data_IF_437373554346
#
_entry.id   IF_437373554346
#
_cell.length_a   1.000
_cell.length_b   1.000
_cell.length_c   1.000
_cell.angle_alpha   90.00
_cell.angle_beta   90.00
_cell.angle_gamma   90.00
#
_symmetry.space_group_name_H-M   'P 1'
#
loop_
_entity.id
_entity.type
_entity.pdbx_description
1 polymer ?
#
# COMPACT_ATOMS: atom_id res chain seq x y z
N UNK A 1 5.76 -0.50 24.77
CA UNK A 1 6.82 -1.39 23.96
C UNK A 1 8.08 -0.67 24.23
N UNK A 2 9.26 -1.09 25.02
CA UNK A 2 10.25 -0.12 25.20
C UNK A 2 10.78 -0.17 23.90
N UNK A 3 11.42 1.11 23.63
CA UNK A 3 12.29 1.35 22.43
C UNK A 3 13.76 0.21 22.15
N UNK A 4 13.76 -0.54 23.22
CA UNK A 4 15.30 -1.43 23.24
C UNK A 4 14.33 -2.57 22.32
N UNK A 5 13.18 -3.33 23.44
CA UNK A 5 12.27 -4.55 22.45
C UNK A 5 12.53 -4.06 20.93
N UNK A 6 11.34 -3.05 20.47
CA UNK A 6 11.32 -2.72 19.67
C UNK A 6 12.69 -3.08 18.68
N UNK A 7 13.68 -2.42 18.95
CA UNK A 7 15.06 -2.45 18.26
C UNK A 7 15.59 -3.51 17.90
N UNK A 8 14.93 -4.62 19.03
CA UNK A 8 15.47 -6.20 18.96
C UNK A 8 14.29 -7.26 18.10
N UNK A 9 13.48 -6.74 18.27
CA UNK A 9 12.52 -7.67 17.00
C UNK A 9 13.15 -7.39 15.41
N UNK A 10 13.39 -5.90 15.03
CA UNK A 10 13.64 -5.86 13.53
C UNK A 10 15.52 -6.30 13.37
N UNK A 11 16.12 -5.93 14.82
CA UNK A 11 17.36 -6.72 14.23
C UNK A 11 16.95 -8.68 14.22
N UNK A 12 16.79 -8.69 15.38
CA UNK A 12 17.07 -10.36 15.37
C UNK A 12 15.84 -11.56 14.59
N UNK A 13 14.42 -10.89 14.43
CA UNK A 13 13.55 -11.14 13.53
C UNK A 13 13.16 -10.01 12.17
N UNK A 14 13.01 -9.58 12.14
CA UNK A 14 12.34 -9.02 11.01
C UNK A 14 13.85 -8.80 9.49
N UNK A 15 14.99 -8.30 10.18
CA UNK A 15 15.98 -7.94 9.24
C UNK A 15 16.15 -9.01 8.35
N UNK A 16 17.01 -10.31 9.62
CA UNK A 16 17.23 -11.95 8.63
C UNK A 16 16.25 -12.24 7.57
N UNK A 17 15.30 -12.44 7.99
CA UNK A 17 14.12 -12.80 7.43
C UNK A 17 13.56 -11.83 6.18
N UNK A 18 13.77 -11.04 6.05
CA UNK A 18 13.48 -10.10 4.73
C UNK A 18 15.10 -10.41 4.46
N UNK A 19 15.96 -10.45 4.39
CA UNK A 19 17.50 -10.99 3.97
C UNK A 19 16.93 -12.07 2.89
N UNK A 20 16.48 -13.02 3.98
CA UNK A 20 16.34 -14.29 3.01
C UNK A 20 15.06 -14.57 2.61
N UNK A 21 14.29 -13.66 2.44
CA UNK A 21 13.00 -13.32 0.98
C UNK A 21 13.79 -13.23 0.59
N UNK A 22 15.09 -12.15 0.62
CA UNK A 22 15.63 -11.29 -1.21
C UNK A 22 16.53 -12.15 -1.73
N UNK A 23 17.26 -13.12 -1.03
CA UNK A 23 17.92 -14.74 -1.37
C UNK A 23 16.96 -15.21 -2.97
N UNK A 24 17.80 -14.63 -4.19
CA UNK A 24 17.16 -14.94 -5.52
C UNK A 24 16.73 -16.71 -5.39
N UNK A 25 17.46 -17.36 -5.09
CA UNK A 25 17.48 -18.91 -4.90
C UNK A 25 15.59 -18.89 -3.73
N UNK A 26 15.51 -17.96 -2.96
CA UNK A 26 14.27 -18.39 -2.18
C UNK A 26 13.22 -18.18 -3.40
N UNK A 27 13.27 -16.89 -3.59
CA UNK A 27 12.19 -16.32 -4.90
C UNK A 27 12.27 -17.12 -5.91
N UNK A 28 12.95 -17.65 -6.55
CA UNK A 28 12.46 -18.67 -7.67
C UNK A 28 11.77 -19.83 -7.15
N UNK A 29 12.43 -20.48 -5.63
CA UNK A 29 11.54 -21.70 -5.03
C UNK A 29 10.48 -21.05 -4.79
N UNK A 30 9.97 -20.31 -4.40
CA UNK A 30 8.60 -20.18 -3.99
C UNK A 30 7.95 -19.84 -5.26
N UNK A 31 8.19 -19.07 -6.19
CA UNK A 31 7.71 -18.97 -7.27
C UNK A 31 7.60 -20.23 -8.00
N UNK A 32 8.36 -21.20 -8.36
CA UNK A 32 8.39 -22.97 -8.75
C UNK A 32 7.45 -23.81 -8.40
N UNK A 33 6.79 -23.22 -6.78
CA UNK A 33 6.16 -24.50 -5.87
C UNK A 33 4.87 -23.96 -5.72
N UNK A 34 4.21 -23.02 -6.50
CA UNK A 34 3.08 -22.15 -6.29
C UNK A 34 2.61 -21.60 -4.93
N UNK A 35 3.79 -21.60 -4.21
CA UNK A 35 3.56 -20.82 -2.79
C UNK A 35 4.02 -19.18 -3.18
N UNK A 36 4.19 -18.48 -4.23
CA UNK A 36 4.28 -17.03 -4.78
C UNK A 36 3.28 -16.11 -3.90
N UNK A 37 1.91 -16.51 -3.75
CA UNK A 37 1.15 -16.23 -3.01
C UNK A 37 1.19 -15.59 -1.59
N UNK A 38 1.96 -16.42 -0.65
CA UNK A 38 2.01 -16.45 0.18
C UNK A 38 3.34 -15.68 0.68
N UNK A 39 4.39 -16.09 -0.76
CA UNK A 39 5.80 -15.43 -0.43
C UNK A 39 5.14 -13.59 -0.65
N UNK A 40 4.12 -13.15 -1.53
CA UNK A 40 4.16 -11.83 -2.16
C UNK A 40 3.69 -11.10 -0.86
N UNK A 41 2.41 -11.88 0.20
CA UNK A 41 2.12 -11.61 1.26
C UNK A 41 2.79 -11.29 2.05
N UNK A 42 4.22 -12.23 2.83
CA UNK A 42 4.90 -12.04 3.90
C UNK A 42 6.26 -11.14 3.43
N UNK A 43 6.09 -10.71 2.03
CA UNK A 43 6.97 -10.21 1.65
C UNK A 43 6.46 -8.73 2.12
N UNK A 44 5.41 -8.14 1.43
CA UNK A 44 4.70 -6.78 1.54
C UNK A 44 4.55 -6.50 2.76
N UNK A 45 3.88 -7.58 3.81
CA UNK A 45 3.63 -7.71 5.44
C UNK A 45 5.01 -7.02 5.61
N UNK A 46 6.25 -7.55 5.78
CA UNK A 46 7.60 -7.28 6.38
C UNK A 46 7.82 -5.75 5.51
N UNK A 47 7.75 -5.45 4.58
CA UNK A 47 7.99 -4.00 4.02
C UNK A 47 7.32 -3.06 4.53
N UNK A 48 5.79 -3.11 4.33
CA UNK A 48 4.96 -2.55 5.24
C UNK A 48 5.34 -2.10 6.89
N UNK A 49 5.63 -3.30 7.54
CA UNK A 49 6.05 -3.21 8.89
C UNK A 49 7.24 -2.29 9.25
N UNK A 50 8.03 -2.11 8.12
CA UNK A 50 9.50 -1.66 8.40
C UNK A 50 9.15 -0.35 7.35
N UNK A 51 8.52 0.51 6.60
CA UNK A 51 8.16 2.00 6.09
C UNK A 51 7.60 2.55 7.13
N UNK A 52 6.43 2.10 7.96
CA UNK A 52 5.61 2.49 8.98
C UNK A 52 6.53 3.07 9.81
N UNK A 53 7.31 3.03 11.05
CA UNK A 53 8.17 3.36 11.43
C UNK A 53 9.10 4.53 10.84
N UNK A 54 9.93 4.09 9.90
CA UNK A 54 10.31 5.17 8.88
C UNK A 54 9.61 6.47 9.13
N UNK A 55 8.43 6.62 7.80
CA UNK A 55 7.24 7.33 7.41
C UNK A 55 6.73 7.76 8.90
N UNK A 56 6.83 7.70 10.23
CA UNK A 56 6.25 8.21 11.46
C UNK A 56 7.33 9.23 11.48
N UNK A 57 8.57 8.19 11.41
CA UNK A 57 9.89 9.45 11.90
C UNK A 57 9.69 10.79 11.07
N UNK A 58 9.82 10.59 9.67
CA UNK A 58 9.87 11.35 8.76
C UNK A 58 8.79 12.33 9.08
N UNK A 59 7.18 11.83 8.88
CA UNK A 59 6.05 13.16 9.45
C UNK A 59 6.53 13.77 11.15
N UNK A 60 7.15 12.89 12.00
CA UNK A 60 7.63 14.08 12.77
C UNK A 60 8.40 14.72 12.65
N UNK A 61 9.37 14.35 12.08
CA UNK A 61 10.39 15.46 11.67
C UNK A 61 10.17 16.77 11.01
N UNK A 62 8.76 16.45 9.73
CA UNK A 62 8.33 17.45 8.99
C UNK A 62 7.24 18.04 9.93
N UNK A 63 7.24 18.03 10.65
CA UNK A 63 5.71 18.30 11.65
C UNK A 63 3.68 18.54 11.03
N UNK A 64 4.11 17.19 9.75
CA UNK A 64 3.30 16.61 9.52
C UNK A 64 2.59 15.86 10.37
N UNK A 65 2.03 16.60 11.48
CA UNK A 65 1.08 15.35 12.72
C UNK A 65 -0.32 16.43 13.20
N UNK A 66 -1.00 15.47 12.93
CA UNK A 66 -2.33 15.95 13.31
C UNK A 66 -2.23 16.77 14.90
N UNK A 67 -1.93 17.85 15.05
CA UNK A 67 -2.02 18.34 16.42
C UNK A 67 -3.56 18.24 16.78
N UNK A 68 -3.56 17.41 18.48
CA UNK A 68 -4.48 17.64 19.19
C UNK A 68 -5.34 19.56 19.55
N UNK A 69 -6.22 18.95 19.35
CA UNK A 69 -7.53 20.31 19.62
C UNK A 69 -8.62 20.00 18.74
N UNK A 70 -9.77 20.83 19.23
CA UNK A 70 -11.12 20.95 19.33
C UNK A 70 -11.62 19.28 19.38
N UNK A 71 -12.91 18.81 18.80
CA UNK A 71 -13.54 17.76 18.69
C UNK A 71 -12.80 16.46 18.77
N UNK A 72 -11.58 16.22 19.00
CA UNK A 72 -10.63 15.03 18.72
C UNK A 72 -10.36 14.72 20.75
N UNK A 73 -10.26 13.72 20.42
CA UNK A 73 -10.32 12.67 21.90
C UNK A 73 -9.24 12.62 22.32
N UNK A 74 -8.01 12.38 21.27
CA UNK A 74 -6.61 12.29 21.39
C UNK A 74 -5.78 12.87 22.17
N UNK A 75 -4.83 12.81 23.20
CA UNK A 75 -4.27 13.75 23.67
C UNK A 75 -2.57 13.86 22.75
N UNK A 76 -2.26 12.79 22.05
CA UNK A 76 -1.00 12.46 21.29
C UNK A 76 -1.36 13.26 19.97
N UNK A 77 -0.30 14.05 19.29
CA UNK A 77 -0.28 14.47 18.04
C UNK A 77 0.11 12.57 17.18
N UNK A 78 -0.67 12.57 16.09
CA UNK A 78 -0.63 11.41 15.30
C UNK A 78 -0.45 11.51 13.63
N UNK A 79 0.62 10.89 13.12
CA UNK A 79 1.22 11.53 12.09
C UNK A 79 0.52 11.28 10.59
N UNK A 80 0.23 11.88 10.23
CA UNK A 80 -0.86 11.97 8.86
C UNK A 80 0.12 11.53 7.75
N UNK A 81 0.60 10.49 7.73
CA UNK A 81 1.25 9.53 6.29
C UNK A 81 0.78 7.95 6.42
N UNK A 82 -0.09 7.37 7.24
CA UNK A 82 -0.35 6.24 7.24
C UNK A 82 -0.53 5.57 5.81
N UNK A 83 -1.00 5.93 4.87
CA UNK A 83 -1.10 5.87 3.72
C UNK A 83 0.00 6.01 2.71
N UNK A 84 1.33 6.82 2.78
CA UNK A 84 2.44 6.55 2.09
C UNK A 84 3.23 5.35 2.43
N UNK A 85 3.46 4.60 4.02
CA UNK A 85 3.91 3.52 4.10
C UNK A 85 3.44 1.88 3.66
N UNK A 86 2.20 2.10 3.36
CA UNK A 86 1.22 1.23 2.47
C UNK A 86 1.48 1.14 1.14
N UNK A 87 1.33 2.82 0.51
CA UNK A 87 1.54 2.18 -1.03
C UNK A 87 3.45 2.31 -1.20
N UNK A 88 4.41 2.54 -0.32
CA UNK A 88 5.41 2.18 -0.86
C UNK A 88 5.88 1.10 -0.68
N UNK A 89 5.25 -0.33 0.71
CA UNK A 89 5.41 -1.49 0.35
C UNK A 89 4.71 -1.58 -0.79
N UNK A 90 3.51 -1.46 -1.22
CA UNK A 90 2.77 -1.98 -2.66
C UNK A 90 3.63 -1.95 -3.57
N UNK A 91 4.29 -0.71 -3.97
CA UNK A 91 4.63 -0.36 -5.02
C UNK A 91 6.75 -1.25 -4.93
N UNK A 92 6.74 -1.01 -4.27
CA UNK A 92 8.49 -1.94 -3.90
C UNK A 92 7.86 -3.46 -4.28
N UNK A 93 6.66 -4.29 -3.47
CA UNK A 93 6.58 -6.03 -3.85
C UNK A 93 6.41 -5.64 -5.13
N UNK A 94 5.59 -5.28 -6.05
CA UNK A 94 5.14 -5.07 -7.08
C UNK A 94 6.77 -5.02 -7.93
N UNK A 95 7.77 -3.97 -7.96
CA UNK A 95 8.72 -3.82 -9.12
C UNK A 95 10.02 -5.30 -8.49
N UNK A 96 9.29 -5.66 -7.49
CA UNK A 96 10.20 -6.89 -6.78
C UNK A 96 9.83 -8.09 -7.24
N UNK A 97 8.68 -8.19 -7.21
CA UNK A 97 8.27 -9.49 -8.23
C UNK A 97 7.86 -9.78 -9.53
N UNK A 98 8.46 -8.32 -10.61
CA UNK A 98 8.32 -8.58 -11.68
C UNK A 98 7.05 -8.72 -11.88
N UNK A 99 5.87 -8.77 -11.27
CA UNK A 99 4.62 -8.95 -11.87
C UNK A 99 4.15 -7.78 -12.83
N UNK A 100 3.64 -8.35 -13.70
CA UNK A 100 3.75 -6.90 -14.95
C UNK A 100 2.57 -7.11 -16.28
N UNK A 101 1.56 -7.44 -15.31
CA UNK A 101 0.28 -7.58 -15.93
C UNK A 101 0.08 -6.77 -16.47
N UNK A 102 -1.20 -6.28 -17.56
CA UNK A 102 -1.51 -4.78 -17.68
C UNK A 102 -2.34 -4.41 -17.29
N UNK A 103 -3.21 -5.09 -16.59
CA UNK A 103 -4.11 -4.78 -15.53
C UNK A 103 -3.61 -4.39 -14.22
N UNK A 104 -2.49 -4.87 -13.56
CA UNK A 104 -1.53 -4.55 -12.83
C UNK A 104 -0.85 -3.24 -13.04
N UNK A 105 -0.11 -3.21 -14.07
CA UNK A 105 -0.30 -1.83 -14.63
C UNK A 105 -1.31 -0.55 -14.23
N UNK A 106 -2.77 -0.91 -14.95
CA UNK A 106 -3.36 0.21 -14.49
C UNK A 106 -3.85 0.53 -13.16
N UNK A 107 -3.90 -1.39 -12.41
CA UNK A 107 -3.67 -0.68 -10.66
C UNK A 107 -3.09 0.32 -10.19
N UNK A 108 -1.98 -0.11 -10.40
CA UNK A 108 -0.47 0.52 -9.80
C UNK A 108 -1.10 2.07 -10.40
N UNK A 109 -1.09 2.28 -11.83
CA UNK A 109 -1.41 3.89 -12.03
C UNK A 109 -2.49 4.42 -10.86
N UNK A 110 -3.31 4.15 -11.38
CA UNK A 110 -4.60 4.02 -10.88
C UNK A 110 -4.54 4.30 -8.86
N UNK A 111 -3.88 3.61 -8.69
CA UNK A 111 -3.14 3.99 -7.15
C UNK A 111 -2.34 4.90 -6.95
N UNK A 112 -1.11 5.15 -7.91
CA UNK A 112 -0.65 6.46 -7.69
C UNK A 112 -0.97 7.44 -7.78
N UNK A 113 -2.37 7.43 -8.47
CA UNK A 113 -2.95 9.19 -8.77
C UNK A 113 -3.78 8.82 -7.81
N UNK A 114 -4.64 8.63 -7.27
CA UNK A 114 -5.47 8.20 -5.75
C UNK A 114 -4.11 8.54 -4.22
N UNK A 115 -3.29 7.73 -4.19
CA UNK A 115 -2.09 8.38 -3.32
C UNK A 115 -2.02 9.60 -3.55
N UNK A 116 -1.51 10.14 -4.87
CA UNK A 116 -1.08 11.47 -4.91
C UNK A 116 -2.01 12.61 -4.21
N UNK A 117 -3.06 12.59 -4.87
CA UNK A 117 -4.49 13.22 -4.62
C UNK A 117 -4.45 12.95 -3.25
N UNK A 118 -5.09 12.09 -2.69
CA UNK A 118 -4.90 12.07 -0.82
C UNK A 118 -3.70 13.11 -0.44
N UNK A 119 -2.36 12.48 -0.64
CA UNK A 119 -1.35 13.28 0.19
C UNK A 119 -1.53 14.82 0.05
N UNK A 120 -2.33 15.12 -1.28
CA UNK A 120 -2.25 16.48 -1.73
C UNK A 120 -4.01 16.91 -0.81
N UNK A 121 -4.94 16.32 -0.53
CA UNK A 121 -5.75 16.35 0.00
C UNK A 121 -5.46 16.81 1.81
N UNK A 122 -4.59 15.23 2.26
CA UNK A 122 -3.92 16.03 3.75
C UNK A 122 -3.45 17.68 4.06
N UNK A 123 -2.64 17.84 2.59
CA UNK A 123 -2.40 19.23 2.76
C UNK A 123 -2.59 20.33 3.31
N UNK A 124 -4.05 20.59 2.00
CA UNK A 124 -4.39 21.03 1.07
C UNK A 124 -6.11 21.33 1.48
N UNK A 125 -6.55 20.12 1.66
CA UNK A 125 -8.14 19.71 2.25
C UNK A 125 -8.90 20.23 0.69
N UNK A 126 -9.02 19.36 0.02
CA UNK A 126 -9.63 19.38 -1.30
C UNK A 126 -10.98 19.13 -1.36
N UNK A 127 -11.56 20.09 -2.17
CA UNK A 127 -12.99 19.76 -2.35
C UNK A 127 -13.28 18.53 -3.30
N UNK A 128 -14.53 17.99 -2.37
CA UNK A 128 -15.04 16.54 -2.53
C UNK A 128 -15.36 16.45 -4.30
N UNK A 129 -15.83 17.90 -4.88
CA UNK A 129 -15.81 17.32 -6.52
C UNK A 129 -14.41 17.04 -6.83
N UNK A 130 -13.46 17.64 -6.76
CA UNK A 130 -12.10 17.50 -7.75
C UNK A 130 -11.79 15.79 -7.17
N UNK A 131 -11.50 15.12 -5.56
CA UNK A 131 -11.62 14.02 -5.33
C UNK A 131 -12.20 12.84 -5.81
N UNK A 132 -13.81 13.17 -6.44
CA UNK A 132 -14.25 12.29 -6.91
C UNK A 132 -14.02 12.42 -8.74
N UNK A 133 -13.97 13.86 -9.36
CA UNK A 133 -13.30 13.67 -10.35
C UNK A 133 -11.79 12.87 -11.12
N UNK A 134 -10.92 12.74 -9.94
CA UNK A 134 -9.69 12.37 -10.09
C UNK A 134 -9.84 10.66 -9.81
N UNK A 135 -10.93 10.49 -8.88
CA UNK A 135 -11.12 9.32 -9.04
C UNK A 135 -11.68 8.42 -10.08
N UNK A 136 -12.39 9.23 -10.67
CA UNK A 136 -13.34 8.87 -12.18
C UNK A 136 -12.08 8.70 -12.98
N UNK A 137 -11.25 9.76 -12.68
CA UNK A 137 -10.50 9.50 -14.17
C UNK A 137 -9.19 8.08 -13.70
N UNK A 138 -9.28 7.90 -12.57
CA UNK A 138 -8.21 6.76 -12.00
C UNK A 138 -9.03 5.74 -12.17
N UNK A 139 -10.13 5.73 -12.09
CA UNK A 139 -10.91 4.63 -12.88
C UNK A 139 -11.15 4.17 -13.71
N UNK A 140 -11.22 4.98 -14.93
CA UNK A 140 -11.10 5.00 -16.48
C UNK A 140 -10.20 4.68 -16.98
N UNK A 141 -9.09 5.19 -16.50
CA UNK A 141 -7.36 4.02 -16.72
C UNK A 141 -7.46 2.98 -16.17
N UNK A 142 -7.81 2.63 -15.46
CA UNK A 142 -7.58 1.42 -14.86
C UNK A 142 -8.57 0.30 -15.59
N UNK A 143 -9.80 0.46 -16.16
CA UNK A 143 -10.88 0.20 -16.83
C UNK A 143 -10.13 -0.02 -18.56
N UNK A 144 -9.34 1.03 -18.90
CA UNK A 144 -9.02 0.68 -20.49
C UNK A 144 -7.40 -0.12 -20.11
N UNK A 145 -7.07 -0.16 -18.84
CA UNK A 145 -5.93 -1.39 -18.80
C UNK A 145 -6.66 -3.25 -19.09
N UNK A 146 -8.13 -2.98 -18.78
CA UNK A 146 -8.76 -4.77 -17.96
C UNK A 146 -9.25 -4.84 -16.97
N UNK A 147 -8.78 -3.83 -15.95
CA UNK A 147 -9.70 -3.89 -14.54
C UNK A 147 -10.70 -3.77 -14.66
N UNK A 148 -11.44 -4.77 -14.61
CA UNK A 148 -13.04 -5.00 -14.29
C UNK A 148 -13.23 -5.73 -13.19
N UNK A 149 -14.59 -5.16 -12.46
CA UNK A 149 -14.59 -5.75 -11.05
C UNK A 149 -16.45 -6.43 -11.58
N UNK A 150 -16.29 -7.92 -11.83
CA UNK A 150 -17.54 -8.32 -11.85
C UNK A 150 -17.76 -8.95 -10.52
N UNK A 151 -18.50 -7.87 -10.14
CA UNK A 151 -19.52 -8.17 -9.16
C UNK A 151 -21.01 -9.12 -8.93
N UNK A 152 -20.75 -9.64 -10.08
CA UNK A 152 -22.28 -10.39 -10.80
C UNK A 152 -21.73 -11.92 -10.70
N UNK A 153 -22.29 -13.01 -9.97
CA UNK A 153 -22.13 -13.69 -9.95
C UNK A 153 -22.40 -14.80 -11.63
N UNK A 154 -21.61 -15.74 -11.92
CA UNK A 154 -21.14 -16.55 -13.04
C UNK A 154 -22.72 -17.62 -13.21
N UNK A 155 -23.71 -16.62 -12.97
CA UNK A 155 -24.98 -17.33 -12.82
C UNK A 155 -26.16 -16.93 -13.77
N UNK A 156 -27.00 -17.31 -14.33
CA UNK A 156 -28.33 -16.97 -15.16
C UNK A 156 -28.64 -15.14 -14.69
N UNK A 157 -28.84 -14.49 -13.79
CA UNK A 157 -28.62 -13.56 -13.59
C UNK A 157 -27.69 -12.17 -13.83
N UNK A 158 -26.65 -13.24 -13.87
CA UNK A 158 -25.33 -12.05 -14.25
C UNK A 158 -24.85 -11.96 -15.81
N UNK A 159 -25.32 -12.90 -16.11
CA UNK A 159 -25.15 -12.49 -17.58
C UNK A 159 -26.13 -11.40 -18.71
N UNK A 160 -27.22 -10.96 -17.77
CA UNK A 160 -28.22 -10.36 -18.18
C UNK A 160 -27.71 -8.85 -17.90
N UNK A 161 -26.79 -8.63 -17.16
CA UNK A 161 -26.17 -7.10 -17.18
C UNK A 161 -24.93 -7.05 -17.85
N UNK A 162 -24.44 -8.43 -18.28
CA UNK A 162 -23.01 -7.61 -18.75
C UNK A 162 -23.11 -7.29 -20.16
#
# INVERSE_FOLDING_TARGET
>A
METKQIIRIYSFIIFPLLVFLLIPGVQKSFQSNHFLWLYILIFSYIIANVATPVVRAIAARFNVVDKPGGRKIHSNATPLMGGAAIYTAFAITIIHNDVYSLELKGVAIGATIVFIMGLIDDIKSLPATLKLAVQIIATFIMIRCGVVADFLPNTWWGYLFE
#
